data_IF_840445279976
#
_entry.id   IF_840445279976
#
_cell.length_a   1.000
_cell.length_b   1.000
_cell.length_c   1.000
_cell.angle_alpha   90.00
_cell.angle_beta   90.00
_cell.angle_gamma   90.00
#
_symmetry.space_group_name_H-M   'P 1'
#
loop_
_entity.id
_entity.type
_entity.pdbx_description
1 polymer ?
#
# COMPACT_ATOMS: atom_id res chain seq x y z
N UNK A 1 31.28 -0.82 -1.06
CA UNK A 1 29.99 0.01 -1.71
C UNK A 1 29.59 0.36 -0.40
N UNK A 2 29.21 2.19 -1.03
CA UNK A 2 29.05 3.06 -0.28
C UNK A 2 27.90 3.55 0.17
N UNK A 3 27.02 2.69 -0.04
CA UNK A 3 25.44 2.67 0.65
C UNK A 3 25.70 2.11 2.10
N UNK A 4 26.34 0.71 2.04
CA UNK A 4 26.69 -0.15 3.09
C UNK A 4 28.17 0.57 4.00
N UNK A 5 28.76 1.02 4.07
CA UNK A 5 29.81 1.69 4.38
C UNK A 5 29.08 2.91 5.65
N UNK A 6 28.16 3.35 4.57
CA UNK A 6 27.27 4.65 5.33
C UNK A 6 26.20 3.85 6.46
N UNK A 7 25.92 3.23 6.07
CA UNK A 7 24.46 1.89 7.25
C UNK A 7 25.35 1.69 8.25
N UNK A 8 26.50 0.85 7.95
CA UNK A 8 27.59 0.46 9.06
C UNK A 8 27.98 1.44 9.94
N UNK A 9 28.30 2.48 9.56
CA UNK A 9 28.92 3.51 10.56
C UNK A 9 27.62 4.50 10.99
N UNK A 10 26.27 4.56 10.41
CA UNK A 10 25.27 4.42 11.16
C UNK A 10 24.63 4.32 12.32
N UNK A 11 25.10 2.90 12.17
CA UNK A 11 24.64 1.83 13.08
C UNK A 11 25.72 1.86 14.22
N UNK A 12 27.14 2.60 13.97
CA UNK A 12 28.07 1.92 15.16
C UNK A 12 28.77 1.15 14.74
N UNK A 13 28.95 0.99 13.68
CA UNK A 13 29.45 -0.35 13.16
C UNK A 13 30.45 -0.49 12.42
N UNK A 14 31.58 0.73 12.19
CA UNK A 14 31.98 0.98 10.87
C UNK A 14 33.03 0.10 10.61
N UNK A 15 33.38 -1.26 11.56
CA UNK A 15 33.90 -2.27 10.94
C UNK A 15 33.72 -3.09 10.18
N UNK A 16 32.62 -3.15 10.22
CA UNK A 16 31.25 -4.10 9.29
C UNK A 16 31.95 -3.73 7.68
N UNK A 17 32.12 -2.82 7.31
CA UNK A 17 32.29 -2.21 5.73
C UNK A 17 33.99 -2.99 5.13
N UNK A 18 34.84 -3.20 6.14
CA UNK A 18 36.11 -3.82 6.08
C UNK A 18 36.30 -5.50 6.66
N UNK A 19 35.25 -5.65 6.93
CA UNK A 19 35.13 -7.47 7.41
C UNK A 19 35.06 -7.99 5.93
N UNK A 20 36.12 -9.05 5.69
CA UNK A 20 36.04 -9.76 4.41
C UNK A 20 34.92 -10.37 4.03
N UNK A 21 33.91 -10.92 5.38
CA UNK A 21 33.02 -11.30 5.03
C UNK A 21 31.69 -10.39 4.72
N UNK A 22 31.91 -9.18 4.58
CA UNK A 22 30.39 -8.26 3.76
C UNK A 22 31.00 -7.30 3.32
N UNK A 23 32.65 -7.32 2.64
CA UNK A 23 33.47 -6.82 1.77
C UNK A 23 32.65 -6.45 0.52
N UNK A 24 31.54 -7.19 -0.48
CA UNK A 24 30.82 -6.99 -1.42
C UNK A 24 29.41 -7.43 -1.06
N UNK A 25 28.28 -7.53 -1.88
CA UNK A 25 27.22 -8.03 -1.91
C UNK A 25 27.09 -9.36 -2.11
N UNK A 26 27.86 -10.11 -2.72
CA UNK A 26 27.55 -11.72 -2.74
C UNK A 26 28.15 -12.14 -1.43
N UNK A 27 29.16 -11.32 -0.89
CA UNK A 27 29.65 -12.28 0.21
C UNK A 27 28.57 -11.71 1.75
N UNK A 28 27.65 -10.52 1.72
CA UNK A 28 26.59 -10.42 2.39
C UNK A 28 25.33 -10.97 2.34
N UNK A 29 25.23 -11.51 1.13
CA UNK A 29 24.32 -12.63 0.80
C UNK A 29 24.41 -13.99 1.49
N UNK A 30 25.98 -14.41 1.31
CA UNK A 30 26.55 -15.56 1.60
C UNK A 30 26.19 -15.74 3.52
N UNK A 31 27.07 -14.23 3.91
CA UNK A 31 27.03 -13.91 5.40
C UNK A 31 25.69 -13.48 5.76
N UNK A 32 24.44 -13.90 5.17
CA UNK A 32 23.69 -12.75 5.80
C UNK A 32 23.22 -13.04 7.31
N UNK A 33 23.07 -14.18 7.57
CA UNK A 33 22.51 -14.34 9.04
C UNK A 33 23.35 -13.56 9.90
N UNK A 34 24.33 -13.71 9.94
CA UNK A 34 25.31 -13.21 11.01
C UNK A 34 25.78 -11.51 10.81
N UNK A 35 25.21 -10.75 9.01
CA UNK A 35 25.25 -9.32 9.25
C UNK A 35 23.79 -8.97 10.05
N UNK A 36 23.20 -9.73 9.36
CA UNK A 36 21.00 -9.25 10.52
C UNK A 36 21.73 -9.21 11.94
N UNK A 37 21.95 -10.24 12.59
CA UNK A 37 22.11 -10.42 13.87
C UNK A 37 23.08 -8.93 14.53
N UNK A 38 24.40 -8.92 14.01
CA UNK A 38 25.15 -7.63 14.37
C UNK A 38 24.31 -6.24 13.90
N UNK A 39 23.29 -6.30 12.85
CA UNK A 39 22.71 -4.72 12.63
C UNK A 39 21.59 -4.70 13.44
N UNK A 40 20.84 -6.07 14.10
CA UNK A 40 19.42 -6.18 14.97
C UNK A 40 19.96 -5.39 16.11
N UNK A 41 21.24 -6.36 16.32
CA UNK A 41 21.99 -6.13 18.00
C UNK A 41 21.57 -4.61 18.22
N UNK A 42 22.12 -3.49 17.04
CA UNK A 42 22.38 -1.89 17.17
C UNK A 42 20.99 -1.44 16.77
N UNK A 43 20.28 -2.02 15.81
CA UNK A 43 18.61 -1.24 15.82
C UNK A 43 18.06 -1.26 16.84
N UNK A 44 17.76 -2.20 17.89
CA UNK A 44 17.35 -2.20 19.09
C UNK A 44 17.29 -1.09 20.02
N UNK A 45 18.35 -0.34 19.69
CA UNK A 45 19.17 0.42 20.72
C UNK A 45 18.14 1.55 20.92
N UNK A 46 17.73 1.99 19.47
CA UNK A 46 16.42 3.17 19.83
C UNK A 46 15.31 3.36 18.92
N UNK A 47 14.60 4.04 19.14
CA UNK A 47 13.54 4.02 18.30
C UNK A 47 13.64 4.02 16.78
N UNK A 48 12.39 3.58 16.10
CA UNK A 48 12.53 3.95 14.74
C UNK A 48 12.73 5.27 13.80
N UNK A 49 12.01 6.19 15.20
CA UNK A 49 12.29 7.51 14.12
C UNK A 49 13.68 8.11 14.59
N UNK A 50 13.93 7.45 15.87
CA UNK A 50 15.47 7.85 15.74
C UNK A 50 16.43 7.30 14.94
N UNK A 51 16.57 6.16 14.53
CA UNK A 51 17.23 5.64 13.39
C UNK A 51 16.46 6.30 12.24
N UNK A 52 15.71 6.73 11.55
CA UNK A 52 14.76 7.19 9.74
C UNK A 52 15.69 8.60 10.23
N UNK A 53 15.71 9.51 11.51
CA UNK A 53 16.70 10.75 11.34
C UNK A 53 18.00 10.35 11.18
N UNK A 54 18.74 9.36 12.17
CA UNK A 54 19.93 9.58 11.59
C UNK A 54 20.41 8.99 10.24
N UNK A 55 19.77 7.80 9.71
CA UNK A 55 19.99 7.23 8.41
C UNK A 55 19.52 8.53 7.14
N UNK A 56 18.52 8.83 7.56
CA UNK A 56 18.10 10.32 6.67
C UNK A 56 19.49 11.48 6.83
N UNK A 57 20.06 11.77 7.85
CA UNK A 57 20.97 12.50 7.41
C UNK A 57 22.06 11.70 6.77
N UNK A 58 22.89 10.83 6.72
CA UNK A 58 23.46 9.90 6.34
C UNK A 58 23.49 9.87 4.90
N UNK A 59 21.85 9.90 4.00
CA UNK A 59 21.42 9.60 3.18
C UNK A 59 21.53 8.32 2.77
N UNK A 60 21.67 7.13 3.90
CA UNK A 60 20.91 5.80 3.59
C UNK A 60 19.36 6.02 3.83
N UNK A 61 18.78 5.24 3.08
CA UNK A 61 17.32 4.56 2.48
C UNK A 61 16.71 3.66 3.86
N UNK A 62 16.23 4.57 4.42
CA UNK A 62 14.99 4.25 5.25
C UNK A 62 13.81 4.00 5.24
N UNK A 63 12.97 3.13 5.55
CA UNK A 63 11.46 3.54 5.87
C UNK A 63 10.86 2.44 7.13
N UNK A 64 9.88 3.46 7.64
CA UNK A 64 9.07 2.38 9.02
C UNK A 64 7.87 1.09 8.01
N UNK A 65 7.64 0.09 8.78
CA UNK A 65 7.03 -0.75 8.48
C UNK A 65 5.96 -0.47 9.04
N UNK A 66 4.85 0.22 8.71
CA UNK A 66 3.28 0.94 8.67
C UNK A 66 2.25 0.29 9.11
N UNK A 67 1.81 0.00 9.96
CA UNK A 67 0.27 -0.92 10.00
C UNK A 67 -0.79 -0.35 9.39
N UNK A 68 -2.05 -0.86 8.93
CA UNK A 68 -3.04 -0.21 8.03
C UNK A 68 -3.39 1.16 8.35
N UNK A 69 -3.60 1.30 9.69
CA UNK A 69 -4.22 2.69 9.90
C UNK A 69 -3.09 3.76 9.67
N UNK A 70 -1.59 3.52 9.73
CA UNK A 70 -0.79 4.61 9.33
C UNK A 70 -0.43 4.83 7.90
N UNK A 71 -0.93 3.63 6.87
CA UNK A 71 -0.36 3.77 5.85
C UNK A 71 -1.81 4.79 5.57
N UNK A 72 -2.96 4.71 5.78
CA UNK A 72 -4.34 5.50 5.29
C UNK A 72 -4.49 7.06 6.26
N UNK A 73 -3.39 7.47 7.45
CA UNK A 73 -3.63 8.82 7.70
C UNK A 73 -2.14 9.27 7.25
N UNK A 74 -1.43 8.45 6.54
CA UNK A 74 0.30 8.89 6.23
C UNK A 74 -0.06 10.47 5.52
N UNK A 75 0.73 11.05 5.54
CA UNK A 75 0.85 12.25 4.63
C UNK A 75 0.62 12.20 2.95
N UNK A 76 1.41 11.11 2.89
CA UNK A 76 1.43 10.98 1.74
C UNK A 76 0.70 10.20 0.64
N UNK A 77 -0.04 9.60 1.50
CA UNK A 77 -1.29 8.58 1.52
C UNK A 77 -2.30 9.46 1.17
N UNK A 78 -2.59 10.77 1.87
CA UNK A 78 -3.67 12.19 1.59
C UNK A 78 -3.22 12.71 0.22
N UNK A 79 -2.05 13.23 0.49
CA UNK A 79 -1.64 13.99 -0.50
C UNK A 79 -1.53 13.76 -2.12
N UNK A 80 -1.40 12.09 -1.89
CA UNK A 80 -1.73 11.64 -3.18
C UNK A 80 -3.42 10.58 -3.52
N UNK A 81 -3.97 11.03 -2.80
CA UNK A 81 -5.92 11.03 -1.98
C UNK A 81 -5.82 9.40 -2.35
N UNK A 82 -4.92 8.62 -1.65
CA UNK A 82 -4.96 7.05 -1.63
C UNK A 82 -6.44 6.65 -1.44
N UNK A 83 -7.26 7.25 -0.45
CA UNK A 83 -8.53 7.20 -0.42
C UNK A 83 -9.48 8.13 -0.44
N UNK A 84 -10.30 7.56 -1.21
CA UNK A 84 -11.08 8.63 -2.01
C UNK A 84 -12.74 8.33 -1.40
N UNK A 85 -13.63 8.89 -0.67
CA UNK A 85 -15.03 8.87 -0.56
C UNK A 85 -16.21 8.93 -1.95
N UNK A 86 -16.86 7.76 -2.29
CA UNK A 86 -17.73 7.76 -2.70
C UNK A 86 -19.29 8.02 -2.07
N UNK A 87 -20.01 8.41 -2.69
CA UNK A 87 -21.54 8.14 -1.83
C UNK A 87 -22.18 7.26 -2.64
N UNK A 88 -22.92 6.27 -1.95
CA UNK A 88 -23.67 5.11 -2.55
C UNK A 88 -25.09 5.16 -3.02
N UNK A 89 -25.67 4.12 -3.44
CA UNK A 89 -27.14 4.66 -3.71
C UNK A 89 -27.97 4.38 -2.45
N UNK A 90 -27.38 4.48 -1.29
CA UNK A 90 -28.08 4.59 0.37
C UNK A 90 -28.15 5.55 0.68
N UNK A 91 -27.56 6.76 0.04
CA UNK A 91 -26.89 8.13 0.22
C UNK A 91 -25.39 8.17 1.38
N UNK A 92 -24.61 7.09 1.60
CA UNK A 92 -23.71 6.82 2.46
C UNK A 92 -22.25 6.94 1.64
N UNK A 93 -21.39 7.82 2.37
CA UNK A 93 -20.28 7.79 1.58
C UNK A 93 -19.51 6.83 1.94
N UNK A 94 -18.89 5.97 1.19
CA UNK A 94 -17.80 4.92 1.36
C UNK A 94 -16.63 4.98 1.13
N UNK A 95 -15.38 4.71 1.85
CA UNK A 95 -14.05 4.68 1.20
C UNK A 95 -13.70 3.57 0.51
N UNK A 96 -12.84 4.10 -0.49
CA UNK A 96 -12.32 3.51 -1.57
C UNK A 96 -10.47 3.98 -1.83
N UNK A 97 -10.20 2.30 -1.59
CA UNK A 97 -8.43 3.02 -2.24
C UNK A 97 -8.52 3.59 -3.74
N UNK A 98 -7.79 3.99 -4.52
CA UNK A 98 -7.52 5.04 -5.48
C UNK A 98 -6.89 4.05 -6.56
N UNK A 99 -7.15 4.25 -7.93
CA UNK A 99 -5.72 3.97 -8.76
C UNK A 99 -4.44 4.67 -7.96
N UNK A 100 -3.54 3.39 -8.02
CA UNK A 100 -1.81 4.41 -7.68
C UNK A 100 -1.68 5.25 -8.70
N UNK A 101 -2.28 5.44 -10.01
CA UNK A 101 -1.33 5.37 -11.37
C UNK A 101 -2.31 6.93 -11.00
N UNK A 102 -1.69 8.33 -11.57
CA UNK A 102 -2.18 9.83 -11.70
C UNK A 102 -1.77 9.73 -13.19
N UNK A 103 -2.51 10.10 -13.90
CA UNK A 103 -2.93 10.52 -15.48
C UNK A 103 -3.31 11.75 -15.68
N UNK A 104 -2.29 12.28 -16.48
CA UNK A 104 -1.96 13.54 -16.65
C UNK A 104 -3.24 13.76 -17.96
N UNK A 105 -3.16 13.28 -19.15
CA UNK A 105 -4.10 13.46 -19.91
C UNK A 105 -5.57 12.77 -20.05
N UNK A 106 -5.46 12.09 -18.91
CA UNK A 106 -6.93 11.27 -19.29
C UNK A 106 -6.90 10.76 -17.54
N UNK A 107 -7.33 12.13 -16.56
CA UNK A 107 -7.30 11.59 -15.08
C UNK A 107 -7.76 10.38 -14.73
N UNK A 108 -7.81 9.53 -13.77
CA UNK A 108 -9.05 8.47 -13.48
C UNK A 108 -10.50 9.15 -12.51
N UNK A 109 -11.16 8.95 -13.03
CA UNK A 109 -13.08 9.02 -12.70
C UNK A 109 -13.55 7.88 -12.11
N UNK A 110 -13.90 8.68 -10.95
CA UNK A 110 -14.16 7.16 -10.15
C UNK A 110 -15.89 7.76 -10.08
N UNK A 111 -16.88 7.41 -10.36
CA UNK A 111 -18.24 7.74 -11.07
C UNK A 111 -19.48 7.09 -10.32
N UNK A 112 -19.40 5.82 -9.72
CA UNK A 112 -20.50 4.65 -8.74
C UNK A 112 -19.34 4.36 -7.69
N UNK A 113 -20.36 4.54 -6.64
CA UNK A 113 -19.40 3.31 -5.44
C UNK A 113 -19.73 1.99 -5.68
N UNK A 114 -19.70 0.84 -4.99
CA UNK A 114 -20.37 -0.42 -5.36
C UNK A 114 -21.37 -0.91 -5.42
N UNK A 115 -21.85 -1.80 -5.94
CA UNK A 115 -23.37 -1.73 -5.93
C UNK A 115 -23.67 -2.19 -4.94
N UNK A 116 -25.21 -1.90 -4.66
CA UNK A 116 -25.81 -2.32 -3.62
C UNK A 116 -26.55 -3.97 -3.79
N UNK A 117 -26.62 -5.09 -3.42
CA UNK A 117 -27.17 -6.33 -3.54
C UNK A 117 -28.32 -5.90 -4.27
N UNK A 118 -28.47 -6.77 -5.60
CA UNK A 118 -29.35 -6.60 -6.59
C UNK A 118 -29.95 -4.79 -7.23
N UNK A 119 -29.02 -3.62 -6.88
CA UNK A 119 -28.70 -2.23 -7.81
C UNK A 119 -29.40 -2.58 -8.94
N UNK A 120 -28.98 -2.90 -10.02
CA UNK A 120 -28.73 -2.95 -11.37
C UNK A 120 -29.71 -4.22 -11.92
N UNK A 121 -30.00 -4.98 -11.08
CA UNK A 121 -30.89 -6.42 -11.20
C UNK A 121 -31.99 -5.48 -12.87
N UNK A 122 -32.64 -4.83 -12.29
CA UNK A 122 -33.86 -4.21 -13.87
C UNK A 122 -33.31 -3.44 -14.76
N UNK A 123 -32.03 -3.04 -14.31
CA UNK A 123 -31.30 -2.46 -15.26
C UNK A 123 -30.56 -3.41 -16.43
N UNK A 124 -30.34 -4.63 -16.09
CA UNK A 124 -29.60 -5.15 -17.16
C UNK A 124 -30.64 -5.96 -17.60
N UNK A 125 -31.59 -6.75 -16.49
CA UNK A 125 -32.85 -7.25 -17.41
C UNK A 125 -33.47 -6.77 -18.78
N UNK A 126 -33.85 -5.24 -18.03
CA UNK A 126 -34.99 -4.51 -19.47
C UNK A 126 -33.61 -3.65 -20.41
N UNK A 127 -32.68 -3.69 -20.25
CA UNK A 127 -32.01 -2.66 -21.03
C UNK A 127 -30.91 -3.35 -21.87
N UNK A 128 -30.34 -4.37 -21.16
CA UNK A 128 -29.57 -5.22 -21.91
C UNK A 128 -30.10 -6.77 -22.10
N UNK A 129 -30.86 -7.15 -21.72
CA UNK A 129 -31.70 -8.70 -22.05
C UNK A 129 -32.52 -8.33 -22.66
N UNK A 130 -33.29 -7.11 -22.45
CA UNK A 130 -34.77 -6.66 -23.21
C UNK A 130 -35.98 -7.69 -22.48
N UNK A 131 -35.85 -8.07 -21.59
CA UNK A 131 -37.21 -8.36 -20.63
C UNK A 131 -38.46 -7.39 -20.48
N UNK A 132 -39.32 -7.84 -20.77
CA UNK A 132 -40.68 -7.53 -20.16
C UNK A 132 -41.02 -6.99 -19.10
N UNK A 133 -41.63 -6.10 -18.30
CA UNK A 133 -41.41 -6.17 -16.75
C UNK A 133 -42.26 -7.08 -16.36
N UNK A 134 -43.47 -7.71 -17.25
CA UNK A 134 -43.89 -9.25 -16.89
C UNK A 134 -43.18 -10.61 -16.42
N UNK A 135 -42.16 -10.48 -17.74
CA UNK A 135 -40.97 -11.17 -17.32
C UNK A 135 -40.47 -11.38 -15.84
N UNK A 136 -39.79 -9.65 -15.49
CA UNK A 136 -39.16 -9.79 -14.34
C UNK A 136 -39.94 -9.83 -13.37
N UNK A 137 -41.36 -9.96 -13.71
CA UNK A 137 -42.11 -9.99 -12.13
C UNK A 137 -42.41 -11.33 -12.13
N UNK A 138 -42.18 -12.29 -12.94
CA UNK A 138 -42.36 -13.94 -12.93
C UNK A 138 -41.04 -14.05 -12.37
N UNK A 139 -39.65 -13.43 -12.52
CA UNK A 139 -38.71 -13.56 -12.15
C UNK A 139 -38.36 -13.33 -10.82
N UNK A 140 -39.26 -12.42 -10.04
CA UNK A 140 -39.13 -12.11 -8.49
C UNK A 140 -40.14 -12.78 -7.74
N UNK A 141 -41.17 -13.29 -8.24
CA UNK A 141 -41.71 -14.21 -7.39
C UNK A 141 -41.17 -15.55 -7.22
N UNK A 142 -40.63 -16.07 -8.08
CA UNK A 142 -39.82 -17.31 -8.34
C UNK A 142 -38.41 -17.37 -7.68
N UNK A 143 -38.22 -16.45 -6.97
CA UNK A 143 -37.30 -16.17 -5.88
C UNK A 143 -35.45 -16.54 -6.90
N UNK A 144 -35.79 -16.09 -8.47
CA UNK A 144 -34.95 -16.08 -9.45
C UNK A 144 -34.13 -14.95 -9.24
N UNK A 145 -34.52 -13.56 -9.01
CA UNK A 145 -34.12 -12.43 -8.84
C UNK A 145 -34.00 -11.52 -7.48
#
# INVERSE_FOLDING_TARGET
>A
DRQFEKCASTVGKPELSDDPRYADNASRIENRTSLVECLQAQLQEKTTGEWLAAFAERGVPAGPINDIGEVLSNAHARERALVRRIENAAGESVPMVSNPVDFGATPVSYRQAPPLLGEHTDEVLREWLGYSADTIAVLRNEDAI
#
